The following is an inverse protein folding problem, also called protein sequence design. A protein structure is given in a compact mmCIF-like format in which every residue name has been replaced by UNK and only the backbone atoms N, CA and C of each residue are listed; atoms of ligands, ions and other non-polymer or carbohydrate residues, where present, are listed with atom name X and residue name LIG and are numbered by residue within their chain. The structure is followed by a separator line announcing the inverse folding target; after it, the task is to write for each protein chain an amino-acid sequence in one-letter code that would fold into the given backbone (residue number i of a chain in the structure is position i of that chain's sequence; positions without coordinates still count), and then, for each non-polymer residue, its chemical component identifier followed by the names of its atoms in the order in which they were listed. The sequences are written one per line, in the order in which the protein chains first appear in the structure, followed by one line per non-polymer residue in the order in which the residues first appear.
data_IF_810530286372
#
_entry.id   IF_810530286372
#
_cell.length_a   1.000
_cell.length_b   1.000
_cell.length_c   1.000
_cell.angle_alpha   90.00
_cell.angle_beta   90.00
_cell.angle_gamma   90.00
#
_symmetry.space_group_name_H-M   'P 1'
#
loop_
_entity.id
_entity.type
_entity.pdbx_description
1 polymer ?
#
# COMPACT_ATOMS: atom_id res chain seq x y z
N UNK A 1 10.93 -18.42 -18.33
CA UNK A 1 10.50 -18.39 -19.61
C UNK A 1 9.15 -17.97 -19.20
N UNK A 2 8.87 -16.51 -19.60
CA UNK A 2 7.63 -16.41 -19.51
C UNK A 2 6.68 -16.56 -20.46
N UNK A 3 5.93 -16.66 -20.68
CA UNK A 3 4.76 -17.14 -21.45
C UNK A 3 3.93 -15.59 -22.37
N UNK A 4 3.53 -15.53 -23.60
CA UNK A 4 3.71 -14.12 -24.43
C UNK A 4 1.99 -13.97 -24.48
N UNK A 5 1.73 -12.76 -24.42
CA UNK A 5 0.15 -12.82 -24.26
C UNK A 5 -0.56 -13.11 -25.24
N UNK A 6 -2.32 -13.66 -24.99
CA UNK A 6 -2.71 -14.40 -26.22
C UNK A 6 -3.13 -13.51 -27.38
N UNK A 7 -3.16 -14.49 -28.74
CA UNK A 7 -2.62 -13.45 -30.00
C UNK A 7 -3.76 -12.50 -29.85
N UNK A 8 -4.92 -12.81 -29.34
CA UNK A 8 -6.13 -11.40 -29.75
C UNK A 8 -6.20 -10.69 -28.89
N UNK A 9 -5.09 -10.49 -27.58
CA UNK A 9 -4.92 -9.16 -27.16
C UNK A 9 -4.08 -8.13 -27.76
N UNK A 10 -2.99 -8.71 -28.41
CA UNK A 10 -1.71 -8.01 -29.76
C UNK A 10 -2.51 -7.22 -30.49
N UNK A 11 -3.94 -7.91 -31.33
CA UNK A 11 -4.70 -7.11 -32.25
C UNK A 11 -5.20 -6.03 -31.38
N UNK A 12 -5.75 -5.96 -30.50
CA UNK A 12 -6.56 -4.67 -29.64
C UNK A 12 -6.18 -3.74 -28.94
N UNK A 13 -4.78 -4.18 -28.70
CA UNK A 13 -3.40 -3.03 -28.12
C UNK A 13 -2.81 -2.59 -29.47
N UNK A 14 -3.06 -3.02 -30.74
CA UNK A 14 -1.83 -2.55 -31.75
C UNK A 14 -2.89 -1.61 -32.48
N UNK A 15 -4.09 -1.70 -32.78
CA UNK A 15 -5.07 -1.00 -33.42
C UNK A 15 -5.50 -0.03 -33.09
N UNK A 16 -5.39 0.66 -31.45
CA UNK A 16 -5.98 1.60 -31.37
C UNK A 16 -5.25 2.65 -30.56
N UNK A 17 -3.41 2.23 -30.76
CA UNK A 17 -2.72 3.24 -29.84
C UNK A 17 -1.18 3.51 -30.97
N UNK A 18 -0.95 4.68 -31.05
CA UNK A 18 -0.13 4.94 -32.14
C UNK A 18 1.14 4.52 -31.95
N UNK A 19 2.13 4.01 -32.81
CA UNK A 19 3.51 3.25 -32.70
C UNK A 19 4.55 4.20 -31.66
N UNK A 20 4.51 5.38 -31.39
CA UNK A 20 5.50 5.79 -30.68
C UNK A 20 4.83 5.95 -28.99
N UNK A 21 3.29 5.70 -28.88
CA UNK A 21 2.83 5.45 -27.93
C UNK A 21 2.92 4.25 -27.37
N UNK A 22 3.25 2.61 -28.31
CA UNK A 22 3.47 1.51 -27.75
C UNK A 22 4.98 1.36 -27.46
N UNK A 23 5.89 1.96 -27.79
CA UNK A 23 7.20 1.88 -27.29
C UNK A 23 7.37 2.15 -25.85
N UNK A 24 6.68 3.43 -25.70
CA UNK A 24 6.05 3.64 -24.20
C UNK A 24 5.18 3.03 -23.35
N UNK A 25 4.48 2.05 -23.86
CA UNK A 25 3.42 1.61 -23.46
C UNK A 25 4.05 -0.19 -22.80
N UNK A 26 4.78 -0.24 -23.87
CA UNK A 26 5.56 -1.74 -23.73
C UNK A 26 6.69 -1.11 -22.91
N UNK A 27 7.50 -0.38 -22.60
CA UNK A 27 8.91 -0.30 -21.87
C UNK A 27 7.68 0.11 -20.56
N UNK A 28 6.63 0.65 -20.01
CA UNK A 28 5.65 1.07 -19.10
C UNK A 28 5.27 -0.47 -18.86
N UNK A 29 5.22 -1.40 -19.98
CA UNK A 29 4.13 -2.76 -18.79
C UNK A 29 5.38 -3.82 -19.43
N UNK A 30 6.41 -3.61 -19.46
CA UNK A 30 7.64 -3.87 -19.43
C UNK A 30 8.64 -3.89 -18.00
N UNK A 31 8.32 -2.69 -17.64
CA UNK A 31 8.59 -2.51 -16.16
C UNK A 31 7.72 -2.42 -15.17
N UNK A 32 6.08 -2.20 -15.36
CA UNK A 32 5.10 -2.62 -14.59
C UNK A 32 5.16 -4.60 -14.25
N UNK A 33 5.59 -5.22 -15.29
CA UNK A 33 5.65 -6.73 -15.44
C UNK A 33 7.27 -7.38 -14.55
N UNK A 34 8.13 -6.68 -14.32
CA UNK A 34 9.41 -7.03 -13.68
C UNK A 34 8.79 -6.66 -12.72
N UNK A 35 8.17 -5.64 -12.35
CA UNK A 35 7.83 -4.99 -10.79
C UNK A 35 7.09 -6.40 -9.97
N UNK A 36 6.07 -7.21 -10.81
CA UNK A 36 5.10 -8.14 -10.55
C UNK A 36 6.28 -9.64 -10.39
N UNK A 37 7.45 -9.93 -10.60
CA UNK A 37 8.20 -10.97 -10.65
C UNK A 37 8.60 -11.63 -9.05
N UNK A 38 8.81 -10.84 -8.09
CA UNK A 38 8.43 -10.98 -6.85
C UNK A 38 7.12 -11.65 -6.46
N UNK A 39 6.85 -12.49 -5.77
CA UNK A 39 5.81 -13.50 -5.37
C UNK A 39 4.92 -12.68 -4.27
N UNK A 40 6.11 -11.99 -3.24
CA UNK A 40 5.11 -11.18 -2.73
C UNK A 40 4.34 -9.96 -3.50
N UNK A 41 4.90 -9.19 -4.02
CA UNK A 41 4.53 -8.39 -5.08
C UNK A 41 2.67 -8.83 -5.75
N UNK A 42 2.89 -10.02 -6.39
CA UNK A 42 1.70 -10.61 -6.99
C UNK A 42 0.66 -11.09 -5.98
N UNK A 43 0.97 -11.36 -4.67
CA UNK A 43 0.65 -11.79 -3.48
C UNK A 43 -0.54 -10.37 -2.92
N UNK A 44 0.30 -9.31 -2.85
CA UNK A 44 0.12 -8.12 -1.82
C UNK A 44 -1.04 -7.45 -3.44
N UNK A 45 -0.65 -7.32 -4.69
CA UNK A 45 -1.75 -6.71 -5.67
C UNK A 45 -3.16 -8.04 -5.79
N UNK A 46 -2.71 -9.01 -5.18
CA UNK A 46 -4.26 -10.02 -5.45
C UNK A 46 -4.86 -9.70 -3.52
N UNK A 47 -4.31 -9.69 -2.85
CA UNK A 47 -4.96 -8.88 -1.58
C UNK A 47 -5.42 -7.61 -1.66
N UNK A 48 -4.76 -6.64 -2.61
CA UNK A 48 -4.89 -5.08 -2.59
C UNK A 48 -6.38 -5.41 -3.49
N UNK A 49 -6.79 -6.34 -4.16
CA UNK A 49 -7.68 -6.76 -5.11
C UNK A 49 -9.40 -7.24 -4.08
N UNK A 50 -8.64 -7.80 -3.47
CA UNK A 50 -9.93 -8.49 -2.52
C UNK A 50 -10.07 -7.47 -1.15
N UNK A 51 -9.79 -6.39 -0.69
CA UNK A 51 -9.98 -5.77 0.11
C UNK A 51 -10.80 -4.52 -0.42
N UNK A 52 -10.82 -4.23 -2.10
CA UNK A 52 -11.54 -3.57 -2.61
C UNK A 52 -13.44 -3.32 -2.10
N UNK A 53 -14.17 -2.84 -1.70
CA UNK A 53 -15.01 -2.06 -1.01
C UNK A 53 -15.24 -3.21 0.03
N UNK A 54 -14.46 -3.72 0.96
CA UNK A 54 -14.63 -4.80 1.48
C UNK A 54 -15.28 -4.08 3.23
N UNK A 55 -15.19 -2.72 3.18
CA UNK A 55 -15.85 -2.05 4.35
C UNK A 55 -16.57 -1.14 3.92
N UNK A 56 -17.13 -1.40 2.34
CA UNK A 56 -18.21 -0.38 2.10
C UNK A 56 -19.62 -0.09 2.77
N UNK A 57 -19.70 0.90 2.92
CA UNK A 57 -20.68 1.50 3.93
C UNK A 57 -20.70 1.75 5.36
N UNK A 58 -19.62 1.50 5.76
CA UNK A 58 -18.92 1.62 6.81
C UNK A 58 -18.36 3.05 7.10
N UNK A 59 -17.95 3.68 8.35
CA UNK A 59 -17.66 4.38 8.68
C UNK A 59 -15.48 4.21 8.90
N UNK A 60 -14.67 5.20 8.52
CA UNK A 60 -13.49 5.01 8.22
C UNK A 60 -12.61 6.02 8.97
N UNK A 61 -11.84 5.68 9.97
CA UNK A 61 -10.99 6.66 10.71
C UNK A 61 -9.63 6.90 9.76
N UNK A 62 -8.99 7.61 9.92
CA UNK A 62 -7.41 8.24 9.86
C UNK A 62 -6.53 8.67 11.21
N UNK A 63 -5.77 7.86 11.82
CA UNK A 63 -4.98 8.47 13.05
C UNK A 63 -3.56 8.57 12.35
N UNK A 64 -3.35 10.07 12.51
CA UNK A 64 -2.10 10.50 12.47
C UNK A 64 -1.11 10.31 13.73
N UNK A 65 -0.17 10.76 13.87
CA UNK A 65 0.87 11.09 15.07
C UNK A 65 0.84 12.19 15.92
N UNK A 66 -0.41 13.19 15.92
CA UNK A 66 -0.51 14.74 16.70
C UNK A 66 -0.13 14.01 17.82
N UNK A 67 0.62 15.27 18.54
CA UNK A 67 0.58 15.05 20.20
C UNK A 67 -0.52 15.12 20.58
N UNK A 68 -1.74 15.76 20.00
CA UNK A 68 -3.42 16.15 20.69
C UNK A 68 -3.60 14.42 20.82
N UNK A 69 -2.91 13.39 20.55
CA UNK A 69 -3.97 12.06 20.98
C UNK A 69 -3.63 11.73 22.26
N UNK A 70 -2.43 12.17 22.74
CA UNK A 70 -2.21 11.83 24.08
C UNK A 70 -2.97 12.50 25.20
N UNK A 71 -3.81 13.15 24.89
CA UNK A 71 -5.36 13.54 25.89
C UNK A 71 -6.15 13.37 25.37
N UNK A 72 -6.54 12.37 23.98
CA UNK A 72 -7.66 12.19 23.46
C UNK A 72 -7.62 10.78 24.26
N UNK A 73 -9.22 10.56 24.36
CA UNK A 73 -10.08 9.37 24.53
C UNK A 73 -10.28 8.88 22.87
N UNK A 74 -9.43 7.48 22.56
CA UNK A 74 -9.45 6.70 21.68
C UNK A 74 -10.29 5.28 21.83
N UNK A 75 -11.22 4.88 23.12
CA UNK A 75 -11.78 4.16 22.71
C UNK A 75 -13.19 4.08 22.21
N UNK A 76 -13.83 5.13 21.67
CA UNK A 76 -14.62 4.95 20.96
C UNK A 76 -14.33 4.42 19.17
N UNK A 77 -13.24 4.44 19.08
CA UNK A 77 -12.39 4.35 17.73
C UNK A 77 -12.08 2.68 17.71
N UNK A 78 -12.15 1.70 19.11
CA UNK A 78 -11.87 0.65 19.30
C UNK A 78 -12.90 -0.47 18.52
N UNK A 79 -14.17 0.35 18.30
CA UNK A 79 -15.08 -0.65 17.11
C UNK A 79 -15.20 0.20 15.61
N UNK A 80 -14.48 0.53 15.55
CA UNK A 80 -13.89 1.28 14.28
C UNK A 80 -12.90 0.56 13.14
N UNK A 81 -13.61 1.01 11.94
CA UNK A 81 -12.06 0.54 11.19
C UNK A 81 -11.09 1.75 10.77
N UNK A 82 -10.10 1.40 11.18
CA UNK A 82 -8.74 2.60 11.96
C UNK A 82 -7.48 2.69 10.72
N UNK A 83 -7.40 3.12 9.98
CA UNK A 83 -5.45 3.44 9.52
C UNK A 83 -4.70 3.93 10.30
N UNK A 84 -4.04 3.53 10.94
CA UNK A 84 -2.78 4.01 11.56
C UNK A 84 -1.98 4.53 10.85
N UNK A 85 -0.95 5.32 11.10
CA UNK A 85 -0.11 5.57 9.87
C UNK A 85 1.23 6.18 10.83
N UNK A 86 2.60 5.47 10.34
CA UNK A 86 4.06 5.65 10.93
C UNK A 86 4.29 5.02 12.79
N UNK A 87 4.06 5.90 12.97
CA UNK A 87 4.72 5.66 14.73
C UNK A 87 3.61 6.07 15.55
N UNK A 88 2.62 5.42 15.01
CA UNK A 88 0.77 5.03 16.07
C UNK A 88 1.06 4.05 16.95
N UNK A 89 1.54 3.25 16.59
CA UNK A 89 1.52 2.02 17.60
C UNK A 89 2.27 1.98 18.77
N UNK A 90 3.00 3.11 18.96
CA UNK A 90 3.65 3.64 20.22
C UNK A 90 2.13 4.08 21.25
N UNK A 91 1.39 4.34 20.41
CA UNK A 91 -0.33 4.38 21.21
C UNK A 91 -0.70 3.04 21.67
N UNK A 92 -0.39 2.13 20.90
CA UNK A 92 -0.99 0.66 21.74
C UNK A 92 -1.34 0.77 23.06
N UNK A 93 -0.02 0.45 23.02
CA UNK A 93 -0.21 0.02 24.79
C UNK A 93 -0.46 0.81 26.08
N UNK A 94 -0.24 2.26 25.32
CA UNK A 94 -0.46 3.17 26.46
C UNK A 94 -2.24 3.75 26.64
N UNK A 95 -2.67 2.74 25.52
CA UNK A 95 -4.23 3.51 24.77
C UNK A 95 -5.17 2.42 25.19
N UNK A 96 -4.84 1.01 25.34
CA UNK A 96 -5.64 0.05 25.23
C UNK A 96 -6.30 -0.23 23.62
N UNK A 97 -5.53 0.30 22.27
CA UNK A 97 -6.16 0.62 21.26
C UNK A 97 -5.27 -0.09 20.20
N UNK A 98 -5.75 -0.20 19.24
CA UNK A 98 -4.69 -0.88 17.84
C UNK A 98 -5.99 -0.39 16.66
N UNK A 99 -5.19 -0.58 15.60
CA UNK A 99 -5.70 0.03 14.07
C UNK A 99 -6.23 -1.15 13.45
N UNK A 100 -6.89 -1.40 12.76
CA UNK A 100 -7.44 -2.45 11.53
C UNK A 100 -6.17 -2.34 10.75
N UNK A 101 -5.61 -1.45 10.49
CA UNK A 101 -4.48 -1.50 8.88
C UNK A 101 -3.35 -0.54 9.03
N UNK A 102 -2.54 -0.85 9.51
CA UNK A 102 -0.89 0.22 9.46
C UNK A 102 -0.59 0.52 8.31
N UNK A 103 -0.28 2.05 8.06
CA UNK A 103 0.25 2.59 6.64
C UNK A 103 1.92 3.01 7.45
N UNK A 104 2.31 2.14 6.75
CA UNK A 104 4.04 3.32 6.23
C UNK A 104 4.71 3.44 5.00
N UNK A 105 4.43 4.04 4.21
CA UNK A 105 5.47 4.42 3.19
C UNK A 105 7.03 5.06 2.92
N UNK A 106 7.20 5.67 3.96
CA UNK A 106 8.52 6.43 4.14
C UNK A 106 9.71 5.66 4.68
N UNK A 107 10.30 5.65 3.70
CA UNK A 107 11.85 4.53 3.90
C UNK A 107 12.44 5.35 5.27
N UNK A 108 12.50 5.84 5.44
CA UNK A 108 12.74 6.66 7.03
C UNK A 108 12.67 6.07 8.31
N UNK A 109 11.58 6.15 8.12
CA UNK A 109 10.79 4.80 9.29
C UNK A 109 10.73 3.76 9.01
N UNK A 110 10.80 3.20 7.84
CA UNK A 110 10.87 1.81 7.61
C UNK A 110 12.19 1.30 8.21
N UNK A 111 13.58 2.34 7.82
CA UNK A 111 14.55 1.98 7.98
C UNK A 111 14.96 1.94 9.55
N UNK A 112 14.97 2.90 9.95
CA UNK A 112 14.75 3.44 11.23
C UNK A 112 13.72 2.20 12.24
N UNK A 113 13.09 2.23 12.57
CA UNK A 113 11.48 1.42 12.93
C UNK A 113 11.38 -0.38 12.83
N UNK A 114 12.20 -0.66 11.80
CA UNK A 114 11.73 -1.98 10.89
C UNK A 114 11.70 -3.12 12.35
N UNK A 115 12.11 -3.08 13.00
CA UNK A 115 12.06 -4.28 14.29
C UNK A 115 10.62 -3.97 14.74
N UNK A 116 10.10 -3.03 15.22
CA UNK A 116 8.62 -2.34 15.92
C UNK A 116 7.61 -2.67 15.00
N UNK A 117 8.16 -2.43 13.52
CA UNK A 117 6.97 -2.34 12.88
C UNK A 117 6.91 -4.24 12.18
N UNK A 118 7.77 -4.52 12.29
CA UNK A 118 7.35 -6.29 12.56
C UNK A 118 6.59 -7.16 13.73
N UNK A 119 6.82 -6.41 14.51
CA UNK A 119 5.76 -6.66 16.33
C UNK A 119 4.47 -6.43 15.68
N UNK A 120 4.07 -5.39 15.01
CA UNK A 120 2.62 -4.83 14.59
C UNK A 120 1.89 -5.94 14.28
N UNK A 121 0.75 -6.55 14.59
CA UNK A 121 0.31 -7.87 14.31
C UNK A 121 -1.26 -7.46 13.54
N UNK A 122 -1.56 -6.30 13.35
CA UNK A 122 -2.62 -6.07 11.93
C UNK A 122 -2.19 -5.78 10.91
N UNK A 123 -3.54 -5.56 9.59
CA UNK A 123 -2.64 -5.81 8.01
C UNK A 123 -1.96 -4.23 8.56
N UNK A 124 -0.54 -4.79 7.53
CA UNK A 124 0.14 -4.04 7.35
C UNK A 124 0.49 -3.55 5.86
N UNK A 125 0.22 -1.81 5.52
CA UNK A 125 0.98 -1.37 3.71
C UNK A 125 1.93 -0.75 3.93
N UNK A 126 2.97 -1.34 3.52
CA UNK A 126 4.27 -0.91 3.51
C UNK A 126 4.78 -0.66 2.30
N UNK A 127 5.48 0.16 2.02
CA UNK A 127 6.46 0.45 0.65
C UNK A 127 6.87 -0.23 0.16
N UNK A 128 7.09 -0.73 -1.12
CA UNK A 128 7.94 -1.95 -1.61
C UNK A 128 9.35 -1.67 -1.21
N UNK A 129 10.04 -0.01 -0.88
CA UNK A 129 11.06 0.17 -0.35
C UNK A 129 11.67 -1.00 1.04
N UNK A 130 10.61 -1.06 2.01
CA UNK A 130 10.60 -1.84 3.16
C UNK A 130 10.72 -3.41 2.85
N UNK A 131 10.60 -3.84 1.71
CA UNK A 131 10.29 -5.44 1.92
C UNK A 131 11.32 -6.35 2.44
N UNK A 132 12.52 -5.35 1.89
CA UNK A 132 13.75 -6.33 3.09
C UNK A 132 13.84 -5.98 4.19
N UNK A 133 13.47 -4.86 4.85
CA UNK A 133 13.14 -4.93 5.99
C UNK A 133 12.55 -5.71 6.81
N UNK A 134 11.00 -5.39 6.63
CA UNK A 134 9.95 -6.68 6.90
C UNK A 134 10.09 -7.48 7.05
N UNK A 135 10.79 -7.98 6.53
CA UNK A 135 10.65 -9.67 5.87
C UNK A 135 9.51 -10.04 5.10
N UNK A 136 8.86 -11.27 5.34
CA UNK A 136 8.15 -12.10 4.86
C UNK A 136 6.78 -12.25 5.75
N UNK A 137 6.53 -11.29 6.75
CA UNK A 137 5.21 -11.25 7.40
C UNK A 137 4.04 -11.48 6.77
N UNK A 138 3.02 -12.72 6.94
CA UNK A 138 2.07 -12.89 6.17
C UNK A 138 0.84 -11.16 6.09
N UNK A 139 1.24 -10.51 7.50
CA UNK A 139 -0.05 -9.70 7.58
C UNK A 139 0.54 -8.65 6.79
N UNK A 140 1.81 -8.48 6.04
CA UNK A 140 2.29 -7.44 5.25
C UNK A 140 1.95 -7.86 3.43
N UNK A 141 0.89 -6.36 3.07
CA UNK A 141 0.72 -5.44 1.99
C UNK A 141 1.70 -4.96 1.22
N UNK A 142 2.46 -5.21 0.30
CA UNK A 142 3.44 -4.09 -0.26
C UNK A 142 2.71 -3.45 -1.36
N UNK A 143 3.02 -2.04 -0.82
CA UNK A 143 2.19 -0.78 -1.66
C UNK A 143 3.41 -0.54 -2.62
N UNK A 144 3.27 -0.53 -3.80
CA UNK A 144 4.09 -0.03 -5.22
C UNK A 144 4.05 1.68 -4.89
N UNK A 145 5.09 1.95 -5.00
CA UNK A 145 5.01 3.65 -5.09
C UNK A 145 5.79 3.93 -6.38
N UNK A 146 4.89 5.36 -6.70
CA UNK A 146 4.66 5.84 -7.82
C UNK A 146 5.38 7.28 -7.87
N UNK A 147 6.35 7.94 -9.37
CA UNK A 147 7.08 8.80 -8.99
C UNK A 147 5.84 10.14 -9.91
N UNK A 148 5.51 11.49 -9.58
CA UNK A 148 5.13 12.14 -9.96
C UNK A 148 3.31 12.55 -8.92
N UNK A 149 2.77 13.73 -8.95
CA UNK A 149 1.83 14.08 -8.36
C UNK A 149 0.62 13.39 -9.17
N UNK A 150 -0.32 12.72 -7.74
CA UNK A 150 -1.54 12.39 -8.51
C UNK A 150 -2.02 11.34 -7.69
N UNK A 151 -3.84 11.45 -7.59
CA UNK A 151 -4.74 10.72 -6.90
C UNK A 151 -5.04 10.06 -8.14
N UNK A 152 -4.39 8.14 -6.95
CA UNK A 152 -4.44 7.04 -7.84
C UNK A 152 -6.12 6.34 -7.36
N UNK A 153 -6.82 6.12 -8.08
CA UNK A 153 -7.91 5.19 -7.76
C UNK A 153 -7.74 3.92 -6.82
N UNK A 154 -7.05 3.10 -7.80
CA UNK A 154 -6.36 1.65 -7.57
C UNK A 154 -4.79 1.44 -7.28
N UNK A 155 -4.93 0.93 -5.70
CA UNK A 155 -3.61 0.74 -4.83
C UNK A 155 -2.86 -0.31 -5.91
N UNK A 156 -3.40 -1.02 -6.33
CA UNK A 156 -3.11 -2.46 -7.05
C UNK A 156 -2.02 -2.15 -8.28
N UNK A 157 -2.12 -0.80 -8.62
CA UNK A 157 -1.64 0.20 -9.86
C UNK A 157 -0.09 0.87 -9.55
N UNK A 158 0.01 0.98 -7.79
CA UNK A 158 0.84 1.70 -6.87
C UNK A 158 0.53 3.31 -7.06
N UNK A 159 1.30 3.98 -5.70
CA UNK A 159 0.15 4.75 -5.41
C UNK A 159 1.37 5.91 -5.80
N UNK A 160 0.89 6.98 -5.08
CA UNK A 160 1.84 8.59 -5.74
C UNK A 160 2.05 8.59 -3.78
N UNK A 161 3.24 8.65 -3.08
CA UNK A 161 3.23 8.77 -1.50
C UNK A 161 2.55 10.02 -1.27
N UNK A 162 2.79 11.07 -2.11
CA UNK A 162 2.04 12.51 -2.19
C UNK A 162 3.31 12.72 -1.09
N UNK A 163 3.09 14.12 -0.19
CA UNK A 163 4.03 14.52 0.55
C UNK A 163 3.51 13.61 2.30
N UNK A 164 2.56 12.92 2.42
CA UNK A 164 2.29 12.42 3.88
C UNK A 164 1.73 11.20 3.88
N UNK A 165 2.28 10.11 4.20
CA UNK A 165 1.39 8.84 4.93
C UNK A 165 0.02 8.59 4.66
N UNK A 166 -1.04 9.85 5.22
CA UNK A 166 -1.47 9.92 5.32
C UNK A 166 -2.65 9.98 3.34
N UNK A 167 -2.05 10.33 3.28
CA UNK A 167 -2.35 10.50 1.59
C UNK A 167 -2.52 9.22 0.95
N UNK A 168 -1.93 8.14 1.23
CA UNK A 168 -1.60 6.88 0.82
C UNK A 168 -2.78 5.97 1.51
N UNK A 169 -3.22 6.24 2.76
CA UNK A 169 -4.39 6.04 3.77
C UNK A 169 -5.72 5.97 2.87
N UNK A 170 -5.74 7.05 1.98
CA UNK A 170 -7.06 7.44 0.87
C UNK A 170 -7.61 6.90 -0.28
#
# INVERSE_FOLDING_TARGET
MSAPFPPWMKRLVSAAVPAGLYSRASALHTALVDRDADPRIRESITRLWSLKNAHRGGRCFIIGNGPSLRTMDLTPLQSEFCFGCNRIYLLFDEKAFQTTYYVCVNPLVLEQFADDIRQISCTKFISTSGMNLVGDDPNTIFISTRRGPGFYRYAPYGLWEGATVTYVAM
#
